data_IF_544824071833
#
_entry.id   IF_544824071833
#
_cell.length_a   1.000
_cell.length_b   1.000
_cell.length_c   1.000
_cell.angle_alpha   90.00
_cell.angle_beta   90.00
_cell.angle_gamma   90.00
#
_symmetry.space_group_name_H-M   'P 1'
#
loop_
_entity.id
_entity.type
_entity.pdbx_description
1 polymer ?
#
# COMPACT_ATOMS: atom_id res chain seq x y z
N UNK A 1 24.09 5.77 24.73
CA UNK A 1 24.42 4.24 24.83
C UNK A 1 23.88 3.65 25.96
N UNK A 2 24.45 4.44 27.10
CA UNK A 2 23.92 3.47 28.19
C UNK A 2 22.47 3.37 28.50
N UNK A 3 21.77 3.93 28.70
CA UNK A 3 20.17 4.31 28.20
C UNK A 3 19.80 3.11 27.92
N UNK A 4 19.90 3.25 26.68
CA UNK A 4 19.35 1.91 25.85
C UNK A 4 19.69 0.78 26.01
N UNK A 5 21.10 0.66 26.73
CA UNK A 5 21.41 -0.57 27.22
C UNK A 5 20.83 -0.74 28.31
N UNK A 6 20.23 -0.22 29.32
CA UNK A 6 19.72 -0.38 30.79
C UNK A 6 18.27 -1.17 30.25
N UNK A 7 17.75 -0.67 29.43
CA UNK A 7 16.17 -0.64 28.92
C UNK A 7 15.93 -2.17 28.54
N UNK A 8 17.25 -2.68 27.58
CA UNK A 8 17.55 -3.63 27.00
C UNK A 8 17.59 -5.00 28.22
N UNK A 9 18.57 -4.57 29.11
CA UNK A 9 18.66 -5.38 29.87
C UNK A 9 18.09 -5.37 31.10
N UNK A 10 16.66 -4.80 31.33
CA UNK A 10 15.47 -4.88 32.35
C UNK A 10 14.59 -5.95 31.37
N UNK A 11 14.11 -5.37 30.16
CA UNK A 11 12.98 -6.01 29.52
C UNK A 11 12.34 -5.39 28.27
N UNK A 12 13.06 -4.11 28.02
CA UNK A 12 12.63 -3.95 26.70
C UNK A 12 13.19 -4.64 25.29
N UNK A 13 12.10 -4.86 24.46
CA UNK A 13 12.90 -5.19 23.31
C UNK A 13 12.58 -3.96 22.31
N UNK A 14 13.21 -4.06 21.18
CA UNK A 14 13.79 -3.31 20.00
C UNK A 14 12.83 -3.70 19.23
N UNK A 15 11.87 -2.68 18.38
CA UNK A 15 10.59 -2.78 17.74
C UNK A 15 11.47 -2.02 16.30
N UNK A 16 10.89 -3.47 15.07
CA UNK A 16 11.82 -2.09 13.92
C UNK A 16 10.25 -1.28 12.92
N UNK A 17 10.79 -0.59 12.20
CA UNK A 17 9.93 -0.36 11.18
C UNK A 17 8.57 -1.11 11.02
N UNK A 18 8.68 -2.89 10.67
CA UNK A 18 7.39 -3.50 10.48
C UNK A 18 6.48 -3.42 11.90
N UNK A 19 7.02 -3.27 12.54
CA UNK A 19 6.10 -3.83 14.40
C UNK A 19 5.42 -1.91 14.76
N UNK A 20 5.78 -1.13 14.08
CA UNK A 20 5.59 0.22 14.28
C UNK A 20 4.22 0.73 13.03
N UNK A 21 4.96 0.01 11.98
CA UNK A 21 3.90 -0.22 10.95
C UNK A 21 2.35 -1.08 11.58
N UNK A 22 2.51 -2.28 12.20
CA UNK A 22 1.29 -2.56 12.90
C UNK A 22 0.90 -2.22 13.71
N UNK A 23 1.61 -1.41 15.09
CA UNK A 23 0.98 -0.76 15.85
C UNK A 23 0.21 0.42 15.41
N UNK A 24 0.85 0.95 14.32
CA UNK A 24 -0.21 1.82 13.17
C UNK A 24 -1.84 0.96 13.49
N UNK A 25 -1.53 0.58 12.19
CA UNK A 25 -2.49 -0.63 11.68
C UNK A 25 -3.90 -0.79 12.80
N UNK A 26 -2.97 -1.29 14.07
CA UNK A 26 -3.85 -1.39 15.02
C UNK A 26 -4.22 -0.67 15.92
N UNK A 27 -3.93 0.34 15.87
CA UNK A 27 -4.60 1.21 16.46
C UNK A 27 -5.74 2.48 15.62
N UNK A 28 -5.59 1.74 14.51
CA UNK A 28 -6.59 2.33 13.33
C UNK A 28 -6.32 3.45 12.75
N UNK A 29 -4.81 4.08 13.00
CA UNK A 29 -4.15 5.69 12.67
C UNK A 29 -3.11 5.72 11.64
N UNK A 30 -3.54 5.86 10.37
CA UNK A 30 -2.61 6.56 9.35
C UNK A 30 -1.14 6.67 9.65
N UNK A 31 -0.10 5.94 8.96
CA UNK A 31 1.56 6.25 9.21
C UNK A 31 1.78 6.86 7.78
N UNK A 32 2.76 8.19 8.35
CA UNK A 32 2.96 8.99 6.69
C UNK A 32 4.65 8.25 6.92
N UNK A 33 4.68 7.78 5.47
CA UNK A 33 4.08 8.44 4.03
C UNK A 33 3.31 7.19 3.61
N UNK A 34 3.54 6.31 3.81
CA UNK A 34 2.87 5.00 2.48
C UNK A 34 1.28 5.17 3.47
N UNK A 35 0.18 5.65 4.20
CA UNK A 35 -1.10 6.17 4.46
C UNK A 35 -1.87 6.80 3.65
N UNK A 36 -0.52 7.75 3.65
CA UNK A 36 -0.83 9.22 3.48
C UNK A 36 -0.98 9.63 1.75
N UNK A 37 -1.92 9.47 1.05
CA UNK A 37 -2.10 9.12 -0.85
C UNK A 37 -1.68 10.20 -1.16
N UNK A 38 -2.35 11.76 -0.29
CA UNK A 38 -3.21 12.48 -1.30
C UNK A 38 -1.86 13.09 -0.88
N UNK A 39 -0.74 13.28 -0.47
CA UNK A 39 0.61 13.98 -0.24
C UNK A 39 1.59 13.59 -1.18
N UNK A 40 2.42 14.78 -1.52
CA UNK A 40 3.53 13.69 -2.76
C UNK A 40 4.56 12.73 -2.12
N UNK A 41 4.67 12.61 -1.25
CA UNK A 41 5.20 11.87 -0.59
C UNK A 41 5.10 10.41 -0.52
N UNK A 42 3.49 10.27 -0.39
CA UNK A 42 2.89 9.41 -0.57
C UNK A 42 2.48 8.91 -2.14
N UNK A 43 2.55 9.50 -2.99
CA UNK A 43 2.52 9.53 -4.31
C UNK A 43 3.94 8.52 -4.99
N UNK A 44 4.97 9.20 -4.21
CA UNK A 44 6.48 8.70 -4.58
C UNK A 44 6.69 7.39 -4.46
N UNK A 45 5.92 7.29 -3.10
CA UNK A 45 5.94 5.91 -2.26
C UNK A 45 5.26 4.86 -3.05
N UNK A 46 3.81 5.19 -3.40
CA UNK A 46 3.03 4.00 -4.28
C UNK A 46 3.89 3.80 -5.58
N UNK A 47 4.71 5.04 -6.23
CA UNK A 47 5.56 4.23 -7.54
C UNK A 47 6.42 3.57 -7.44
N UNK A 48 7.15 3.72 -5.63
CA UNK A 48 8.55 2.64 -5.29
C UNK A 48 7.43 1.76 -5.19
N UNK A 49 7.11 1.16 -4.29
CA UNK A 49 6.11 0.22 -4.11
C UNK A 49 5.82 -0.67 -5.43
N UNK A 50 5.23 -0.09 -6.28
CA UNK A 50 4.83 -0.59 -7.73
C UNK A 50 5.79 -0.84 -8.33
N UNK A 51 6.95 -0.27 -8.95
CA UNK A 51 8.41 -1.02 -9.48
C UNK A 51 8.77 -1.98 -8.58
N UNK A 52 8.81 -2.02 -7.07
CA UNK A 52 9.52 -3.02 -6.31
C UNK A 52 8.61 -4.11 -6.99
N UNK A 53 7.63 -4.22 -6.78
CA UNK A 53 6.37 -5.39 -6.74
C UNK A 53 6.28 -6.06 -8.85
N UNK A 54 6.70 -5.01 -9.33
CA UNK A 54 6.67 -5.74 -10.92
C UNK A 54 8.20 -6.49 -11.13
N UNK A 55 9.04 -5.55 -10.16
CA UNK A 55 10.75 -6.12 -10.00
C UNK A 55 10.43 -7.62 -9.80
N UNK A 56 9.55 -8.06 -8.24
CA UNK A 56 9.58 -9.01 -8.02
C UNK A 56 9.11 -10.04 -8.76
N UNK A 57 7.35 -9.63 -9.23
CA UNK A 57 6.77 -10.14 -10.43
C UNK A 57 7.84 -10.86 -11.26
N UNK A 58 8.43 -10.40 -12.16
CA UNK A 58 9.32 -10.30 -13.24
C UNK A 58 10.26 -11.44 -12.71
N UNK A 59 10.83 -11.36 -11.88
CA UNK A 59 11.98 -12.26 -11.18
C UNK A 59 11.48 -13.66 -11.36
N UNK A 60 10.03 -14.04 -11.43
CA UNK A 60 9.64 -15.40 -10.63
C UNK A 60 9.41 -15.48 -12.34
N UNK A 61 9.97 -17.12 -12.28
CA UNK A 61 9.80 -17.67 -13.93
C UNK A 61 8.17 -17.64 -14.50
N UNK A 62 7.63 -17.71 -15.90
CA UNK A 62 6.43 -17.10 -16.42
C UNK A 62 5.53 -18.57 -15.46
N UNK A 63 5.56 -20.09 -15.51
CA UNK A 63 5.02 -20.72 -15.13
C UNK A 63 4.47 -20.79 -13.38
N UNK A 64 5.55 -20.18 -12.55
CA UNK A 64 5.31 -19.69 -11.22
C UNK A 64 4.37 -18.47 -11.01
N UNK A 65 4.24 -17.85 -12.05
CA UNK A 65 3.87 -16.37 -11.97
C UNK A 65 2.29 -16.22 -11.77
N UNK A 66 1.44 -15.65 -10.87
CA UNK A 66 0.06 -15.66 -10.75
C UNK A 66 -0.48 -14.63 -12.03
N UNK A 67 -1.35 -15.43 -12.75
CA UNK A 67 -1.97 -14.59 -13.96
C UNK A 67 -3.33 -13.53 -13.87
N UNK A 68 -2.93 -12.47 -13.15
CA UNK A 68 -4.35 -11.53 -13.16
C UNK A 68 -4.73 -11.32 -13.81
N UNK A 69 -4.17 -11.00 -14.92
CA UNK A 69 -5.44 -10.49 -16.09
C UNK A 69 -6.57 -11.98 -16.54
N UNK A 70 -5.84 -12.90 -17.22
CA UNK A 70 -6.76 -14.51 -17.86
C UNK A 70 -7.58 -14.92 -15.90
N UNK A 71 -6.95 -15.07 -15.21
CA UNK A 71 -7.86 -15.82 -14.27
C UNK A 71 -8.22 -14.74 -13.06
N UNK A 72 -8.16 -13.81 -12.67
CA UNK A 72 -8.45 -12.88 -11.53
C UNK A 72 -9.36 -11.47 -12.26
N UNK A 73 -8.91 -11.70 -13.22
CA UNK A 73 -9.80 -10.23 -14.01
C UNK A 73 -9.22 -9.04 -13.73
N UNK A 74 -7.97 -9.22 -12.90
CA UNK A 74 -7.66 -7.65 -12.24
C UNK A 74 -7.03 -7.04 -13.10
N UNK A 75 -7.57 -5.92 -13.30
CA UNK A 75 -6.60 -4.88 -14.26
C UNK A 75 -5.06 -4.07 -13.94
N UNK A 76 -5.25 -3.78 -12.52
CA UNK A 76 -4.49 -2.86 -11.69
C UNK A 76 -3.68 -4.13 -10.57
N UNK A 77 -2.91 -4.77 -10.92
CA UNK A 77 -2.19 -5.79 -9.74
C UNK A 77 -1.07 -5.26 -9.04
N UNK A 78 -0.27 -3.80 -9.18
CA UNK A 78 0.56 -3.02 -8.59
C UNK A 78 0.72 -2.01 -8.57
N UNK A 79 -0.46 -1.39 -8.91
CA UNK A 79 -0.77 -0.09 -8.62
C UNK A 79 -2.21 0.28 -8.34
N UNK A 80 -2.52 1.94 -8.04
CA UNK A 80 -3.92 2.05 -7.58
C UNK A 80 -4.40 2.98 -8.13
N UNK A 81 -5.02 2.94 -9.35
CA UNK A 81 -5.41 4.54 -10.34
C UNK A 81 -6.84 5.07 -9.29
N UNK A 82 -6.45 6.01 -8.83
CA UNK A 82 -7.26 6.76 -7.83
C UNK A 82 -8.12 7.66 -8.80
N UNK A 83 -7.42 7.87 -9.53
CA UNK A 83 -8.14 9.14 -10.57
C UNK A 83 -9.02 8.29 -11.49
N UNK A 84 -8.57 7.04 -11.89
CA UNK A 84 -9.63 6.55 -12.91
C UNK A 84 -10.78 5.97 -11.71
N UNK A 85 -10.81 5.80 -10.61
CA UNK A 85 -11.58 5.19 -10.20
C UNK A 85 -12.55 6.10 -9.25
N UNK A 86 -12.15 7.36 -9.41
CA UNK A 86 -12.81 8.44 -9.09
C UNK A 86 -13.97 9.23 -10.22
N UNK A 87 -13.25 9.26 -11.27
CA UNK A 87 -13.84 9.64 -12.44
C UNK A 87 -15.10 8.56 -12.32
N UNK A 88 -14.88 7.29 -12.45
CA UNK A 88 -15.98 6.35 -12.60
C UNK A 88 -16.98 6.57 -11.48
N UNK A 89 -16.45 6.76 -10.58
CA UNK A 89 -17.38 7.05 -9.63
C UNK A 89 -18.51 8.59 -9.78
N UNK A 90 -17.58 9.48 -10.07
CA UNK A 90 -18.66 10.80 -10.28
C UNK A 90 -19.08 10.81 -11.99
N UNK A 91 -19.17 10.03 -12.75
CA UNK A 91 -19.74 9.76 -13.90
C UNK A 91 -21.14 8.66 -13.51
N UNK A 92 -20.85 7.55 -12.75
CA UNK A 92 -22.13 6.79 -11.96
C UNK A 92 -23.26 7.93 -11.29
N UNK A 93 -22.62 8.66 -10.38
CA UNK A 93 -23.72 9.78 -9.93
C UNK A 93 -24.24 10.18 -10.27
N UNK A 94 -23.84 10.85 -11.93
CA UNK A 94 -24.34 11.84 -12.57
C UNK A 94 -25.62 11.39 -13.50
N UNK A 95 -25.19 9.85 -14.17
CA UNK A 95 -26.14 9.16 -14.55
C UNK A 95 -27.69 8.35 -13.76
N UNK A 96 -27.14 8.15 -12.46
CA UNK A 96 -28.30 8.43 -11.31
C UNK A 96 -29.51 9.17 -11.57
N UNK A 97 -28.54 10.66 -11.06
CA UNK A 97 -29.33 12.42 -11.45
C UNK A 97 -30.45 12.22 -12.31
N UNK A 98 -29.65 11.94 -13.34
CA UNK A 98 -30.41 12.20 -14.83
C UNK A 98 -32.02 10.60 -15.20
N UNK A 99 -31.67 9.95 -14.62
CA UNK A 99 -32.58 8.33 -14.59
C UNK A 99 -33.82 8.95 -13.30
N UNK A 100 -33.71 9.32 -12.40
CA UNK A 100 -34.49 10.08 -11.16
C UNK A 100 -35.53 10.99 -11.26
#
# INVERSE_FOLDING_TARGET
MDFWVALQLRTARASGWRDELTAHLEASRFCFPTDVVDSKAGKDEIKRMHLEHELKYSKRPHNRRVNYWRKLSIKYPFTFEYEELIGDWLAAKVTNFFFG
#
